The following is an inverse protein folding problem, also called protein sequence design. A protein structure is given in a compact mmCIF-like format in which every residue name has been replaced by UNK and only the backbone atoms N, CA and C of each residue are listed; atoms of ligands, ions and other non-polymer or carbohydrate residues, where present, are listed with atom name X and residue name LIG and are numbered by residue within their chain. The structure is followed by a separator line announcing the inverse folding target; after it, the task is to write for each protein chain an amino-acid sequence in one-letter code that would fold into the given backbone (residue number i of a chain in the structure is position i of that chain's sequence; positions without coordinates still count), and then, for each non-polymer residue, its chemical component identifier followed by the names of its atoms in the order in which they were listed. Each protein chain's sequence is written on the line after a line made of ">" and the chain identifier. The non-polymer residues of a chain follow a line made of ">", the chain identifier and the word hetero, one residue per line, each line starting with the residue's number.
data_IF_174842066801
#
_entry.id   IF_174842066801
#
_cell.length_a   1.000
_cell.length_b   1.000
_cell.length_c   1.000
_cell.angle_alpha   90.00
_cell.angle_beta   90.00
_cell.angle_gamma   90.00
#
_symmetry.space_group_name_H-M   'P 1'
#
loop_
_entity.id
_entity.type
_entity.pdbx_description
1 polymer ?
#
# COMPACT_ATOMS: atom_id res chain seq x y z
N UNK A 1 -63.83 -25.43 40.68
CA UNK A 1 -62.37 -24.71 41.62
C UNK A 1 -61.65 -25.91 41.28
N UNK A 2 -60.55 -25.42 40.46
CA UNK A 2 -59.23 -25.88 39.65
C UNK A 2 -57.76 -24.66 39.71
N UNK A 3 -57.10 -25.13 40.59
CA UNK A 3 -56.06 -24.45 41.06
C UNK A 3 -55.07 -24.53 39.63
N UNK A 4 -54.65 -23.43 39.28
CA UNK A 4 -53.16 -23.34 38.58
C UNK A 4 -52.13 -23.92 38.94
N UNK A 5 -51.76 -25.32 38.24
CA UNK A 5 -50.50 -26.04 38.11
C UNK A 5 -48.81 -25.15 37.72
N UNK A 6 -48.64 -24.72 38.80
CA UNK A 6 -47.33 -24.37 38.79
C UNK A 6 -46.00 -25.44 37.77
N UNK A 7 -45.84 -24.99 36.72
CA UNK A 7 -44.77 -25.02 35.91
C UNK A 7 -43.57 -25.29 36.00
N UNK A 8 -42.92 -26.26 36.75
CA UNK A 8 -41.56 -26.17 37.29
C UNK A 8 -40.61 -26.37 36.22
N UNK A 9 -39.95 -25.33 35.88
CA UNK A 9 -38.98 -25.48 34.97
C UNK A 9 -37.75 -25.73 35.43
N UNK A 10 -37.81 -26.94 35.60
CA UNK A 10 -36.15 -28.30 35.89
C UNK A 10 -34.86 -27.20 35.00
N UNK A 11 -34.47 -26.60 35.73
CA UNK A 11 -32.52 -26.68 35.03
C UNK A 11 -32.03 -27.74 34.60
N UNK A 12 -31.68 -27.88 33.45
CA UNK A 12 -30.94 -29.27 33.22
C UNK A 12 -29.45 -28.34 33.45
N UNK A 13 -28.90 -29.57 34.47
CA UNK A 13 -27.50 -29.35 34.70
C UNK A 13 -26.72 -30.75 34.11
N UNK A 14 -26.12 -30.10 33.42
CA UNK A 14 -24.95 -30.88 32.81
C UNK A 14 -23.60 -31.18 33.25
N UNK A 15 -24.01 -32.89 33.35
CA UNK A 15 -22.42 -33.41 33.82
C UNK A 15 -21.21 -32.87 32.95
N UNK A 16 -20.10 -32.63 33.84
CA UNK A 16 -18.60 -32.02 33.55
C UNK A 16 -18.24 -32.92 31.68
N UNK A 17 -18.74 -34.29 31.48
CA UNK A 17 -18.51 -34.76 30.32
C UNK A 17 -19.54 -33.93 29.39
N UNK A 18 -20.35 -33.76 29.67
CA UNK A 18 -21.65 -33.40 28.84
C UNK A 18 -21.16 -31.94 28.32
N UNK A 19 -20.80 -31.26 29.27
CA UNK A 19 -20.40 -29.60 28.89
C UNK A 19 -19.38 -29.67 28.10
N UNK A 20 -18.02 -30.76 27.95
CA UNK A 20 -17.14 -30.85 27.29
C UNK A 20 -17.57 -31.24 25.96
N UNK A 21 -18.44 -32.22 25.92
CA UNK A 21 -18.92 -32.46 24.46
C UNK A 21 -19.94 -31.37 24.08
N UNK A 22 -20.69 -30.75 24.69
CA UNK A 22 -20.75 -29.58 24.09
C UNK A 22 -20.23 -28.37 23.68
N UNK A 23 -18.90 -27.71 24.12
CA UNK A 23 -18.27 -26.72 24.22
C UNK A 23 -17.55 -27.79 22.59
N UNK A 24 -17.22 -28.80 22.80
CA UNK A 24 -16.61 -29.49 21.34
C UNK A 24 -17.22 -29.27 20.31
N UNK A 25 -18.55 -29.66 20.06
CA UNK A 25 -19.50 -29.66 19.25
C UNK A 25 -19.30 -27.92 18.99
N UNK A 26 -19.92 -27.21 19.98
CA UNK A 26 -20.02 -25.58 19.56
C UNK A 26 -18.54 -25.02 18.86
N UNK A 27 -17.27 -25.30 18.84
CA UNK A 27 -16.14 -25.40 18.34
C UNK A 27 -16.21 -25.81 16.67
N UNK A 28 -16.41 -27.16 16.54
CA UNK A 28 -16.56 -27.31 15.67
C UNK A 28 -17.17 -26.90 15.10
N UNK A 29 -18.73 -26.60 15.52
CA UNK A 29 -19.83 -25.75 14.56
C UNK A 29 -19.05 -24.64 14.12
N UNK A 30 -18.74 -23.98 15.15
CA UNK A 30 -18.15 -22.25 14.94
C UNK A 30 -17.11 -22.56 13.49
N UNK A 31 -16.30 -23.54 13.99
CA UNK A 31 -14.77 -23.46 12.48
C UNK A 31 -15.59 -23.89 11.59
N UNK A 32 -16.77 -24.96 10.94
CA UNK A 32 -17.04 -25.25 9.96
C UNK A 32 -17.94 -23.83 9.89
N UNK A 33 -18.77 -23.35 10.31
CA UNK A 33 -19.75 -21.77 10.19
C UNK A 33 -18.47 -21.14 9.50
N UNK A 34 -17.50 -20.78 10.09
CA UNK A 34 -16.54 -19.88 9.39
C UNK A 34 -15.41 -20.19 8.50
N UNK A 35 -15.34 -21.86 7.93
CA UNK A 35 -14.92 -22.32 6.59
C UNK A 35 -16.40 -22.12 5.47
N UNK A 36 -17.55 -22.57 5.78
CA UNK A 36 -18.66 -22.26 5.03
C UNK A 36 -18.64 -21.03 4.55
N UNK A 37 -18.36 -20.25 5.77
CA UNK A 37 -18.76 -18.36 4.90
C UNK A 37 -17.43 -17.62 4.47
N UNK A 38 -16.35 -18.17 4.87
CA UNK A 38 -15.25 -18.45 4.18
C UNK A 38 -15.19 -18.61 2.90
N UNK A 39 -15.43 -20.08 2.57
CA UNK A 39 -15.78 -20.50 1.28
C UNK A 39 -16.29 -19.59 0.10
N UNK A 40 -17.70 -19.28 0.64
CA UNK A 40 -19.09 -18.43 0.50
C UNK A 40 -18.23 -17.13 -0.16
N UNK A 41 -17.44 -16.52 0.55
CA UNK A 41 -16.69 -15.17 0.12
C UNK A 41 -15.58 -14.97 -0.93
N UNK A 42 -14.91 -16.59 -1.17
CA UNK A 42 -14.12 -16.69 -2.16
C UNK A 42 -15.07 -16.88 -3.77
N UNK A 43 -16.52 -17.04 -3.46
CA UNK A 43 -17.10 -17.20 -4.91
C UNK A 43 -17.53 -15.80 -5.33
N UNK A 44 -17.54 -14.90 -4.06
CA UNK A 44 -17.37 -13.48 -4.66
C UNK A 44 -16.57 -12.96 -6.05
N UNK A 45 -15.70 -13.29 -6.09
CA UNK A 45 -13.75 -13.21 -6.71
C UNK A 45 -14.27 -13.33 -8.68
N UNK A 46 -15.68 -14.07 -8.57
CA UNK A 46 -15.78 -14.82 -9.74
C UNK A 46 -16.18 -13.24 -11.14
N UNK A 47 -16.72 -12.30 -10.41
CA UNK A 47 -16.63 -11.38 -11.60
C UNK A 47 -16.07 -10.10 -10.85
N UNK A 48 -14.75 -10.07 -11.05
CA UNK A 48 -14.07 -8.56 -10.62
C UNK A 48 -14.08 -7.55 -12.24
N UNK A 49 -14.23 -7.94 -13.08
CA UNK A 49 -14.49 -7.58 -14.33
C UNK A 49 -15.23 -6.64 -14.24
N UNK A 50 -15.55 -5.32 -14.49
CA UNK A 50 -16.23 -4.44 -14.69
C UNK A 50 -17.74 -4.26 -13.68
N UNK A 51 -17.31 -3.00 -12.83
CA UNK A 51 -18.33 -2.91 -11.39
C UNK A 51 -17.64 -2.00 -10.64
N UNK A 52 -18.46 -0.65 -10.59
CA UNK A 52 -17.99 0.23 -9.29
C UNK A 52 -18.19 0.00 -8.09
N UNK A 53 -18.54 -1.08 -7.60
CA UNK A 53 -18.90 -1.28 -6.44
C UNK A 53 -17.67 -1.82 -5.73
N UNK A 54 -16.72 -3.01 -6.69
CA UNK A 54 -15.44 -3.37 -6.63
C UNK A 54 -14.42 -2.59 -6.52
N UNK A 55 -14.23 -1.63 -7.28
CA UNK A 55 -13.12 0.07 -7.59
C UNK A 55 -13.37 0.80 -6.25
N UNK A 56 -14.88 1.09 -6.03
CA UNK A 56 -15.49 1.91 -4.61
C UNK A 56 -14.61 1.37 -3.64
N UNK A 57 -14.48 -0.16 -3.32
CA UNK A 57 -13.83 -0.83 -2.29
C UNK A 57 -12.68 -0.36 -1.91
N UNK A 58 -11.84 -1.23 -3.24
CA UNK A 58 -10.59 -0.99 -3.45
C UNK A 58 -10.26 0.30 -3.39
N UNK A 59 -10.32 1.68 -3.36
CA UNK A 59 -10.21 2.99 -3.14
C UNK A 59 -10.31 3.50 -2.00
N UNK A 60 -11.79 3.09 -1.25
CA UNK A 60 -11.54 2.79 0.16
C UNK A 60 -10.78 2.51 1.45
N UNK A 61 -10.28 1.28 0.92
CA UNK A 61 -8.98 0.78 1.15
C UNK A 61 -7.96 1.45 0.86
N UNK A 62 -7.38 2.16 -0.07
CA UNK A 62 -6.60 2.32 -0.36
C UNK A 62 -6.34 4.22 0.08
N UNK A 63 -7.64 4.68 0.09
CA UNK A 63 -7.73 5.70 1.25
C UNK A 63 -7.05 5.60 2.41
N UNK A 64 -7.63 4.26 3.06
CA UNK A 64 -7.84 3.75 4.75
C UNK A 64 -5.77 3.92 4.50
N UNK A 65 -5.61 2.86 3.87
CA UNK A 65 -3.91 3.22 3.61
C UNK A 65 -3.65 3.72 3.85
N UNK A 66 -3.62 4.80 2.72
CA UNK A 66 -3.42 6.24 2.94
C UNK A 66 -3.64 6.81 4.41
N UNK A 67 -4.34 6.72 5.00
CA UNK A 67 -4.43 7.61 6.20
C UNK A 67 -3.92 7.06 7.12
N UNK A 68 -3.58 5.70 7.54
CA UNK A 68 -2.81 4.84 8.55
C UNK A 68 -1.41 4.85 7.95
N UNK A 69 -0.60 5.63 6.88
CA UNK A 69 0.35 5.37 6.55
C UNK A 69 1.29 6.65 6.79
N UNK A 70 -0.33 7.59 6.69
CA UNK A 70 0.03 9.40 6.71
C UNK A 70 0.42 9.72 8.47
N UNK A 71 -0.69 8.21 9.15
CA UNK A 71 -0.19 8.53 10.79
C UNK A 71 0.97 7.78 11.24
N UNK A 72 1.56 7.07 10.88
CA UNK A 72 2.82 5.57 11.21
C UNK A 72 3.47 6.91 11.05
N UNK A 73 3.90 6.92 9.39
CA UNK A 73 5.27 7.74 8.97
C UNK A 73 5.43 9.37 9.23
N UNK A 74 6.25 9.46 9.31
CA UNK A 74 6.54 11.37 9.48
C UNK A 74 6.75 12.27 8.07
N UNK A 75 6.01 12.46 7.65
CA UNK A 75 6.55 13.24 6.45
C UNK A 75 7.47 14.36 6.16
N UNK A 76 8.37 14.64 7.48
CA UNK A 76 9.44 15.35 7.66
C UNK A 76 10.65 14.09 8.08
N UNK A 77 10.12 13.08 7.92
CA UNK A 77 11.18 12.11 8.30
C UNK A 77 12.17 11.82 6.69
N UNK A 78 13.14 12.84 6.30
CA UNK A 78 13.90 13.06 4.74
C UNK A 78 14.80 11.18 5.00
N UNK A 79 14.91 11.00 3.86
CA UNK A 79 15.95 9.60 3.05
C UNK A 79 16.59 9.47 3.82
N UNK A 80 17.51 8.95 5.08
CA UNK A 80 19.02 8.31 5.01
C UNK A 80 20.21 9.30 3.74
N UNK A 81 20.91 10.20 4.21
CA UNK A 81 22.13 10.18 3.45
C UNK A 81 23.43 9.90 3.54
N UNK A 82 24.52 9.39 2.81
CA UNK A 82 25.34 9.20 2.48
C UNK A 82 26.50 9.84 2.30
N UNK A 83 27.46 9.31 2.91
CA UNK A 83 29.39 10.29 2.29
C UNK A 83 29.72 9.53 0.56
N UNK A 84 30.41 10.44 0.39
CA UNK A 84 30.67 10.22 -1.00
C UNK A 84 31.45 8.79 -1.34
N UNK A 85 32.28 8.48 -0.05
CA UNK A 85 33.53 6.76 -0.22
C UNK A 85 31.99 6.17 -0.19
N UNK A 86 30.75 6.25 -0.46
CA UNK A 86 30.24 4.82 -0.01
C UNK A 86 28.97 5.19 -1.46
N UNK A 87 29.17 5.70 -2.07
CA UNK A 87 28.88 5.72 -3.50
C UNK A 87 29.25 4.61 -4.39
N UNK A 88 28.21 3.61 -5.14
CA UNK A 88 28.17 2.80 -6.18
C UNK A 88 29.06 3.29 -6.82
N UNK A 89 29.89 2.77 -7.09
CA UNK A 89 30.23 2.78 -8.28
C UNK A 89 30.81 1.85 -9.24
N UNK A 90 30.41 1.12 -10.89
CA UNK A 90 29.58 2.34 -11.46
C UNK A 90 27.98 1.72 -10.99
N UNK A 91 27.57 3.27 -10.78
CA UNK A 91 25.57 3.12 -10.75
C UNK A 91 25.35 2.36 -11.52
N UNK A 92 24.20 1.20 -11.16
CA UNK A 92 23.35 0.37 -12.04
C UNK A 92 22.60 1.30 -12.98
N UNK A 93 22.79 0.93 -14.66
CA UNK A 93 21.71 1.39 -15.75
C UNK A 93 20.71 0.83 -15.18
N UNK A 94 19.29 1.49 -15.23
CA UNK A 94 17.80 1.36 -14.79
C UNK A 94 16.77 2.02 -16.19
N UNK A 95 16.89 0.90 -17.04
CA UNK A 95 15.87 1.09 -18.06
C UNK A 95 15.27 -0.72 -18.88
N UNK A 96 14.59 -0.61 -18.88
CA UNK A 96 13.75 -1.31 -19.96
C UNK A 96 14.40 -1.56 -21.48
N UNK A 97 15.30 -1.27 -21.98
CA UNK A 97 16.68 -1.10 -22.31
C UNK A 97 18.00 -1.36 -22.29
N UNK A 98 19.08 -1.49 -23.31
CA UNK A 98 20.32 -1.56 -22.94
C UNK A 98 21.07 -0.06 -23.41
N UNK A 99 21.82 0.16 -22.08
CA UNK A 99 22.83 1.48 -22.51
C UNK A 99 22.71 2.01 -23.32
N UNK A 100 23.25 1.09 -24.67
CA UNK A 100 23.51 1.50 -25.98
C UNK A 100 22.52 1.87 -26.85
N UNK A 101 21.44 1.77 -26.57
CA UNK A 101 19.68 1.77 -27.22
C UNK A 101 19.18 3.53 -26.16
N UNK A 102 20.31 4.37 -25.60
CA UNK A 102 19.52 5.57 -25.01
C UNK A 102 19.45 6.39 -25.97
N UNK A 103 18.03 7.20 -26.21
CA UNK A 103 17.50 8.17 -26.88
C UNK A 103 18.46 9.30 -27.02
N UNK A 104 19.05 10.04 -28.03
CA UNK A 104 20.08 10.95 -28.69
C UNK A 104 18.56 12.45 -27.74
N UNK A 105 19.03 12.89 -27.07
CA UNK A 105 17.59 14.32 -26.94
C UNK A 105 18.44 15.73 -26.68
N UNK A 106 17.90 16.36 -27.68
CA UNK A 106 17.97 18.00 -27.40
C UNK A 106 17.42 18.54 -26.24
N UNK A 107 18.69 19.04 -25.11
CA UNK A 107 18.48 19.37 -24.53
C UNK A 107 17.76 20.92 -24.53
N UNK A 108 17.50 21.76 -25.27
CA UNK A 108 17.23 22.58 -25.95
C UNK A 108 15.83 22.12 -26.33
N UNK A 109 15.32 21.39 -26.72
CA UNK A 109 13.66 20.98 -26.79
C UNK A 109 13.05 20.63 -25.44
N UNK A 110 13.93 20.65 -24.74
CA UNK A 110 12.99 19.87 -23.24
C UNK A 110 12.11 21.02 -22.99
N UNK A 111 10.97 20.17 -22.68
CA UNK A 111 10.16 21.14 -21.66
C UNK A 111 9.55 20.62 -20.58
N UNK A 112 9.76 21.05 -19.23
CA UNK A 112 8.82 20.35 -18.28
C UNK A 112 7.34 20.98 -17.94
N UNK A 113 6.25 20.37 -17.97
CA UNK A 113 5.11 21.10 -18.06
C UNK A 113 5.04 20.79 -16.56
N UNK A 114 4.03 21.93 -15.62
CA UNK A 114 3.79 21.90 -14.55
C UNK A 114 2.23 22.01 -14.44
N UNK A 115 1.47 20.94 -13.45
CA UNK A 115 -0.26 21.30 -13.71
C UNK A 115 -0.52 21.02 -12.46
N UNK A 116 -2.08 20.83 -12.34
CA UNK A 116 -2.96 21.04 -10.99
C UNK A 116 -3.04 22.23 -10.34
N UNK A 117 -3.44 22.71 -9.24
CA UNK A 117 -3.45 24.25 -8.57
C UNK A 117 -2.27 25.10 -7.76
N UNK A 118 -1.33 25.20 -9.30
CA UNK A 118 -0.37 25.80 -9.30
C UNK A 118 -0.88 27.17 -9.92
N UNK A 119 -0.07 28.37 -9.80
CA UNK A 119 -0.46 29.68 -10.10
C UNK A 119 0.12 29.84 -11.68
N UNK A 120 1.10 29.72 -12.18
CA UNK A 120 1.79 29.67 -13.08
C UNK A 120 2.12 27.76 -13.51
N UNK A 121 1.75 27.37 -14.89
CA UNK A 121 1.67 26.23 -16.02
C UNK A 121 2.46 26.63 -16.86
N UNK A 122 3.29 27.70 -17.15
CA UNK A 122 4.02 27.59 -18.06
C UNK A 122 5.42 26.50 -18.41
N UNK A 123 5.81 25.84 -19.21
CA UNK A 123 6.42 24.65 -19.68
C UNK A 123 8.12 25.47 -19.29
N UNK A 124 8.54 24.00 -17.99
CA UNK A 124 9.79 24.89 -17.96
C UNK A 124 10.71 24.38 -18.76
N UNK A 125 11.93 25.68 -19.13
CA UNK A 125 13.17 24.88 -20.29
C UNK A 125 14.21 24.29 -19.20
N UNK A 126 15.32 23.90 -19.79
CA UNK A 126 15.97 23.01 -18.72
C UNK A 126 17.09 24.36 -18.31
N UNK A 127 17.22 25.56 -19.34
CA UNK A 127 17.72 26.66 -18.92
C UNK A 127 17.46 27.76 -17.64
N UNK A 128 15.80 27.48 -17.59
CA UNK A 128 15.11 28.24 -16.56
C UNK A 128 15.63 27.24 -15.40
N UNK A 129 15.44 25.56 -15.49
CA UNK A 129 15.43 25.15 -14.46
C UNK A 129 16.71 25.32 -13.21
N UNK A 130 17.76 25.35 -14.03
CA UNK A 130 19.22 25.56 -13.86
C UNK A 130 19.58 26.72 -13.39
N UNK A 131 18.96 27.91 -13.62
CA UNK A 131 18.75 29.26 -12.69
C UNK A 131 17.83 29.56 -11.89
N UNK A 132 17.63 28.07 -10.84
CA UNK A 132 16.68 27.90 -9.43
C UNK A 132 17.71 27.61 -8.59
N UNK A 133 17.67 27.28 -6.90
CA UNK A 133 18.40 27.04 -6.41
C UNK A 133 18.34 25.19 -6.62
N UNK A 134 20.03 25.39 -6.47
CA UNK A 134 20.06 23.53 -6.55
C UNK A 134 20.59 23.25 -5.42
N UNK A 135 20.14 21.86 -5.27
CA UNK A 135 20.76 21.03 -3.93
C UNK A 135 21.33 19.69 -4.29
N UNK A 136 22.07 18.99 -3.80
CA UNK A 136 22.47 18.07 -4.05
C UNK A 136 22.56 17.34 -2.74
N UNK A 137 22.33 15.71 -2.94
CA UNK A 137 21.61 14.65 -1.96
C UNK A 137 22.82 13.46 -2.29
N UNK A 138 22.89 12.99 -1.58
CA UNK A 138 23.30 11.29 -1.85
C UNK A 138 22.82 10.40 -0.84
N UNK A 139 21.56 10.26 -1.38
CA UNK A 139 20.82 8.97 -1.32
C UNK A 139 20.73 7.54 -2.05
N UNK A 140 20.23 6.83 -0.91
CA UNK A 140 19.73 5.32 -1.59
C UNK A 140 18.97 4.66 -2.76
N UNK A 141 19.31 4.85 -3.85
CA UNK A 141 17.99 4.08 -5.10
C UNK A 141 18.12 2.58 -4.39
N UNK A 142 16.34 2.82 -4.42
CA UNK A 142 16.15 1.22 -4.29
C UNK A 142 14.98 0.70 -5.55
N UNK A 143 15.38 -0.03 -6.22
CA UNK A 143 14.62 -0.72 -7.34
C UNK A 143 14.11 -1.90 -6.81
N UNK A 144 12.69 -2.09 -7.19
CA UNK A 144 11.62 -2.63 -7.19
C UNK A 144 11.98 -4.47 -7.37
N UNK A 145 13.21 -4.40 -8.61
CA UNK A 145 13.88 -5.30 -9.23
C UNK A 145 14.70 -6.10 -7.85
N UNK A 146 14.56 -5.53 -6.58
CA UNK A 146 15.28 -6.58 -5.37
C UNK A 146 16.45 -5.38 -5.57
N UNK A 147 17.47 -4.99 -5.98
CA UNK A 147 18.54 -4.43 -6.13
C UNK A 147 18.74 -2.80 -5.42
N UNK A 148 19.59 -1.94 -5.11
CA UNK A 148 20.00 -0.43 -4.26
C UNK A 148 21.34 -0.69 -5.03
N UNK A 149 21.32 1.08 -4.80
CA UNK A 149 22.50 1.48 -4.98
C UNK A 149 22.48 2.70 -4.62
N UNK A 150 23.63 3.34 -3.87
CA UNK A 150 24.27 4.90 -3.66
C UNK A 150 24.15 5.82 -4.72
N UNK A 151 23.60 6.64 -4.60
CA UNK A 151 24.02 7.36 -6.10
C UNK A 151 24.14 9.20 -5.33
N UNK A 152 24.96 10.06 -6.13
CA UNK A 152 24.76 11.36 -5.87
C UNK A 152 24.00 12.04 -6.98
N UNK A 153 22.65 12.84 -6.59
CA UNK A 153 21.73 13.56 -7.64
C UNK A 153 21.62 15.13 -7.31
N UNK A 154 21.90 15.88 -8.18
CA UNK A 154 21.58 17.16 -8.37
C UNK A 154 20.80 18.05 -8.99
N UNK A 155 20.04 18.99 -8.67
CA UNK A 155 18.80 19.77 -9.13
C UNK A 155 17.70 20.55 -8.48
N UNK A 156 17.11 21.07 -8.65
CA UNK A 156 16.10 21.61 -8.14
C UNK A 156 14.95 21.26 -6.87
N UNK A 157 15.20 22.05 -5.92
CA UNK A 157 14.47 21.04 -4.71
C UNK A 157 12.76 21.28 -5.07
N UNK A 158 12.10 20.38 -4.92
CA UNK A 158 10.78 20.63 -4.71
C UNK A 158 9.97 20.81 -3.39
#
# INVERSE_FOLDING_TARGET
>A
MNEPRKRITQRIRLEPAQQSQLIDIQRRSFLRAGLTVGAMSMLTGCNLQDGDQVDKVLWAMSRWNDRVQAWLFNGQKLAPTYTRAQLTNPFPFNAFYPEYNVPELELADYRLAVSGLVRDKQPWTIDALRKLPQRTDITRLICIEGWSAIGQWGGVPL
#
